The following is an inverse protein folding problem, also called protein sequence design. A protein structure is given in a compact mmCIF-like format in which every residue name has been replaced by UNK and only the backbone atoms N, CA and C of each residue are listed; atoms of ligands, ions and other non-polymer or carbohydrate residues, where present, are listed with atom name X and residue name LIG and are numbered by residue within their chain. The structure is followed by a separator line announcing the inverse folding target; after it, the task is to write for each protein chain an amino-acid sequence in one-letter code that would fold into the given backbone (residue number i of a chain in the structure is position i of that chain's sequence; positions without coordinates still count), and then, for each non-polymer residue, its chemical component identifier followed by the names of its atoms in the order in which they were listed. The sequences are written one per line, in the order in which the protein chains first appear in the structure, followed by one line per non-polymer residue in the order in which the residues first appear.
data_IF_603315950949
#
_entry.id   IF_603315950949
#
_cell.length_a   1.000
_cell.length_b   1.000
_cell.length_c   1.000
_cell.angle_alpha   90.00
_cell.angle_beta   90.00
_cell.angle_gamma   90.00
#
_symmetry.space_group_name_H-M   'P 1'
#
loop_
_entity.id
_entity.type
_entity.pdbx_description
1 polymer ?
#
# COMPACT_ATOMS: atom_id res chain seq x y z
N UNK A 1 3.09 -43.81 -6.85
CA UNK A 1 2.19 -42.40 -6.99
C UNK A 1 2.67 -41.76 -6.22
N UNK A 2 3.82 -41.46 -4.85
CA UNK A 2 4.37 -40.54 -4.28
C UNK A 2 5.44 -39.64 -4.93
N UNK A 3 5.90 -40.16 -5.49
CA UNK A 3 7.16 -39.59 -6.48
C UNK A 3 6.55 -38.51 -7.65
N UNK A 4 5.20 -38.75 -8.42
CA UNK A 4 4.71 -38.01 -9.07
C UNK A 4 4.30 -36.80 -8.68
N UNK A 5 3.44 -37.24 -7.08
CA UNK A 5 2.82 -36.26 -6.85
C UNK A 5 3.63 -34.90 -6.04
N UNK A 6 5.18 -35.43 -5.38
CA UNK A 6 6.41 -34.57 -4.96
C UNK A 6 6.68 -33.60 -5.98
N UNK A 7 6.91 -34.22 -7.12
CA UNK A 7 7.35 -33.60 -8.97
C UNK A 7 6.56 -32.73 -8.83
N UNK A 8 5.33 -32.89 -8.97
CA UNK A 8 3.92 -32.00 -9.31
C UNK A 8 4.03 -30.95 -8.43
N UNK A 9 4.28 -31.24 -6.89
CA UNK A 9 4.07 -30.19 -6.00
C UNK A 9 5.50 -29.13 -6.11
N UNK A 10 6.29 -29.96 -6.81
CA UNK A 10 7.77 -28.83 -6.50
C UNK A 10 7.48 -28.03 -7.78
N UNK A 11 7.02 -28.47 -8.68
CA UNK A 11 6.85 -27.73 -9.93
C UNK A 11 5.98 -26.68 -10.03
N UNK A 12 4.71 -26.89 -8.72
CA UNK A 12 4.00 -25.37 -8.38
C UNK A 12 4.94 -24.63 -7.60
N UNK A 13 5.51 -25.27 -7.18
CA UNK A 13 6.23 -24.17 -6.42
C UNK A 13 7.53 -22.86 -7.27
N UNK A 14 8.00 -23.95 -8.40
CA UNK A 14 8.85 -23.29 -9.15
C UNK A 14 8.14 -22.17 -9.74
N UNK A 15 6.96 -22.77 -10.30
CA UNK A 15 6.32 -21.41 -11.14
C UNK A 15 5.41 -20.35 -10.56
N UNK A 16 5.26 -20.26 -9.59
CA UNK A 16 4.90 -19.73 -8.44
C UNK A 16 6.04 -19.03 -7.24
N UNK A 17 7.08 -19.39 -7.25
CA UNK A 17 8.31 -18.85 -6.94
C UNK A 17 8.77 -17.82 -7.80
N UNK A 18 8.85 -18.56 -9.26
CA UNK A 18 9.41 -17.51 -10.67
C UNK A 18 8.98 -16.29 -10.77
N UNK A 19 7.50 -16.48 -10.15
CA UNK A 19 6.75 -15.48 -10.49
C UNK A 19 6.74 -14.69 -9.42
N UNK A 20 6.97 -14.88 -8.59
CA UNK A 20 8.08 -13.97 -7.37
C UNK A 20 8.82 -13.38 -7.08
N UNK A 21 9.55 -13.99 -8.07
CA UNK A 21 11.95 -13.63 -7.74
C UNK A 21 11.69 -12.37 -9.44
N UNK A 22 10.70 -12.88 -10.39
CA UNK A 22 10.52 -11.92 -11.36
C UNK A 22 10.04 -10.60 -11.76
N UNK A 23 8.90 -11.02 -10.68
CA UNK A 23 8.94 -9.46 -9.92
C UNK A 23 9.19 -8.87 -9.05
N UNK A 24 9.89 -9.19 -8.45
CA UNK A 24 11.00 -8.48 -6.94
C UNK A 24 12.13 -7.82 -8.37
N UNK A 25 12.26 -8.09 -9.52
CA UNK A 25 13.68 -7.73 -10.01
C UNK A 25 13.74 -6.84 -10.96
N UNK A 26 12.18 -6.73 -12.00
CA UNK A 26 11.76 -5.97 -12.69
C UNK A 26 11.67 -4.14 -11.97
N UNK A 27 12.73 -3.65 -12.81
CA UNK A 27 12.53 -2.62 -12.59
C UNK A 27 11.78 -1.49 -13.90
N UNK A 28 10.76 -0.92 -13.59
CA UNK A 28 9.65 -0.30 -14.57
C UNK A 28 9.94 1.70 -14.70
N UNK A 29 10.97 2.15 -14.06
CA UNK A 29 10.73 3.30 -14.19
C UNK A 29 9.75 3.99 -12.94
N UNK A 30 8.32 3.31 -12.58
CA UNK A 30 7.77 4.01 -11.71
C UNK A 30 8.02 3.68 -10.20
N UNK A 31 7.80 4.71 -9.12
CA UNK A 31 8.53 4.40 -8.11
C UNK A 31 7.77 3.64 -6.86
N UNK A 32 6.56 3.77 -7.09
CA UNK A 32 5.51 2.52 -6.75
C UNK A 32 5.22 1.03 -7.09
N UNK A 33 6.26 0.92 -7.98
CA UNK A 33 5.96 -0.73 -8.49
C UNK A 33 7.86 -1.35 -8.09
N UNK A 34 8.47 -0.07 -8.51
CA UNK A 34 10.06 -0.41 -8.17
C UNK A 34 9.87 -0.65 -6.47
N UNK A 35 9.52 -0.06 -5.75
CA UNK A 35 10.02 -0.16 -3.95
C UNK A 35 8.87 -1.53 -3.96
N UNK A 36 9.58 -2.31 -3.64
CA UNK A 36 9.16 -4.39 -3.49
C UNK A 36 7.83 -3.83 -2.14
N UNK A 37 8.51 -3.24 -1.15
CA UNK A 37 7.58 -3.12 0.23
C UNK A 37 6.10 -2.62 0.08
N UNK A 38 5.91 -1.57 -1.53
CA UNK A 38 4.79 -0.73 -1.60
C UNK A 38 4.54 -1.60 -2.60
N UNK A 39 5.08 -2.12 -3.38
CA UNK A 39 4.12 -3.08 -4.42
C UNK A 39 2.94 -4.06 -3.63
N UNK A 40 3.82 -4.65 -3.12
CA UNK A 40 3.26 -5.73 -1.91
C UNK A 40 1.93 -5.32 -1.78
N UNK A 41 1.06 -3.27 -1.67
CA UNK A 41 -0.15 -3.59 -1.07
C UNK A 41 -0.96 -2.88 -2.49
N UNK A 42 -0.05 -2.54 -4.30
CA UNK A 42 -0.86 -2.65 -5.06
C UNK A 42 -1.13 -3.76 -5.97
N UNK A 43 -2.60 -3.59 -6.36
CA UNK A 43 -3.51 -3.70 -7.51
C UNK A 43 -3.10 -3.47 -9.08
N UNK A 44 -2.67 -4.07 -9.87
CA UNK A 44 -2.06 -3.48 -11.07
C UNK A 44 -3.24 -3.99 -11.92
N UNK A 45 -4.48 -4.84 -11.90
CA UNK A 45 -5.40 -5.22 -12.62
C UNK A 45 -6.43 -4.05 -12.37
N UNK A 46 -6.33 -3.58 -11.81
CA UNK A 46 -7.59 -2.86 -11.17
C UNK A 46 -7.47 -1.36 -12.12
N UNK A 47 -7.95 -0.65 -12.78
CA UNK A 47 -8.19 0.34 -13.18
C UNK A 47 -8.57 1.24 -12.61
N UNK A 48 -7.89 2.32 -12.82
CA UNK A 48 -7.80 3.80 -11.53
C UNK A 48 -6.94 4.94 -12.32
N UNK A 49 -7.43 6.16 -12.09
CA UNK A 49 -6.65 7.34 -13.00
C UNK A 49 -5.53 7.26 -13.00
N UNK A 50 -5.53 7.74 -14.36
CA UNK A 50 -3.89 8.24 -14.42
C UNK A 50 -2.70 8.74 -13.53
N UNK A 51 -1.66 8.03 -13.67
CA UNK A 51 -1.03 8.32 -12.28
C UNK A 51 -0.86 8.13 -10.94
N UNK A 52 -1.86 6.51 -11.14
CA UNK A 52 -1.68 6.06 -9.52
C UNK A 52 -2.10 4.60 -9.93
N UNK A 53 -1.83 4.13 -8.60
CA UNK A 53 -2.43 2.74 -8.94
C UNK A 53 -3.25 1.66 -7.80
N UNK A 54 -4.03 1.08 -7.72
CA UNK A 54 -5.12 0.46 -6.48
C UNK A 54 -4.52 0.16 -5.20
N UNK A 55 -4.81 0.69 -4.25
CA UNK A 55 -3.80 0.07 -3.09
C UNK A 55 -4.78 0.08 -2.08
N UNK A 56 -4.85 -1.61 -1.33
CA UNK A 56 -5.52 -2.22 -0.45
C UNK A 56 -4.47 -2.06 0.97
N UNK A 57 -4.98 -1.63 2.24
CA UNK A 57 -4.64 -1.41 3.09
C UNK A 57 -4.32 -2.77 3.78
N UNK A 58 -3.13 -3.18 4.93
CA UNK A 58 -2.55 -4.70 4.96
C UNK A 58 -4.26 -4.96 5.90
N UNK A 59 -4.44 -4.33 6.33
CA UNK A 59 -5.55 -4.66 7.45
C UNK A 59 -7.30 -5.42 7.03
N UNK A 60 -7.26 -4.48 5.45
CA UNK A 60 -8.60 -4.88 4.64
C UNK A 60 -9.80 -3.81 4.94
N UNK A 61 -9.11 -2.36 5.47
CA UNK A 61 -9.97 -1.65 6.08
C UNK A 61 -10.27 -0.60 4.95
N UNK A 62 -9.35 0.09 4.74
CA UNK A 62 -9.68 0.82 3.34
C UNK A 62 -8.30 0.68 2.08
N UNK A 63 -9.23 1.27 0.70
CA UNK A 63 -8.54 0.97 -0.48
C UNK A 63 -8.72 2.71 -0.64
N UNK A 64 -7.18 3.22 -1.33
CA UNK A 64 -6.92 4.29 -2.01
C UNK A 64 -6.74 4.24 -3.40
N UNK A 65 -6.28 5.27 -4.39
CA UNK A 65 -5.48 5.47 -5.22
C UNK A 65 -4.08 6.14 -4.90
N UNK A 66 -3.39 5.04 -5.37
CA UNK A 66 -1.94 5.13 -4.79
C UNK A 66 -1.07 6.05 -5.79
N UNK A 67 -0.33 7.00 -5.57
CA UNK A 67 0.16 7.93 -6.43
C UNK A 67 1.57 6.91 -6.85
N UNK A 68 1.71 7.17 -8.32
CA UNK A 68 2.59 6.17 -8.64
C UNK A 68 4.42 7.02 -8.19
N UNK A 69 4.25 7.76 -8.19
CA UNK A 69 5.60 9.00 -7.66
C UNK A 69 6.07 8.49 -5.96
N UNK A 70 5.27 8.19 -5.72
CA UNK A 70 5.70 7.89 -3.93
C UNK A 70 5.98 6.46 -3.77
N UNK A 71 6.71 5.96 -2.46
CA UNK A 71 6.66 4.65 -1.97
C UNK A 71 6.74 4.65 -0.47
N UNK A 72 6.04 4.05 -0.04
CA UNK A 72 5.91 3.48 1.41
C UNK A 72 7.07 3.01 2.32
N UNK A 73 7.61 3.56 3.22
CA UNK A 73 9.18 3.62 4.48
C UNK A 73 8.61 2.06 5.19
N UNK A 74 8.79 1.25 5.05
CA UNK A 74 9.44 0.01 5.69
C UNK A 74 9.19 -0.37 7.52
N UNK A 75 9.84 0.90 7.38
CA UNK A 75 10.27 1.12 8.89
C UNK A 75 9.22 1.61 9.81
N UNK A 76 9.29 0.54 10.86
CA UNK A 76 8.08 1.29 12.35
C UNK A 76 7.98 2.35 12.24
N UNK A 77 8.19 3.40 12.30
CA UNK A 77 8.35 4.67 12.48
C UNK A 77 7.15 5.79 11.62
N UNK A 78 6.78 4.56 10.11
CA UNK A 78 6.60 5.33 8.91
C UNK A 78 5.29 4.07 8.73
N UNK A 79 5.43 3.23 8.89
CA UNK A 79 4.77 1.93 8.99
C UNK A 79 3.90 1.27 10.02
N UNK A 80 2.87 1.46 10.39
CA UNK A 80 2.37 0.44 11.27
C UNK A 80 1.32 0.07 10.70
N UNK A 81 1.11 -1.57 10.68
CA UNK A 81 -0.76 -1.90 10.51
C UNK A 81 -0.83 -2.80 11.57
N UNK A 82 -1.67 -2.99 12.36
CA UNK A 82 -3.31 -3.93 13.27
C UNK A 82 -4.33 -3.66 12.76
N UNK A 83 -5.05 -4.63 13.46
CA UNK A 83 -6.98 -4.31 13.60
C UNK A 83 -7.40 -3.33 14.26
N UNK A 84 -6.37 -2.62 14.82
CA UNK A 84 -7.18 -1.47 15.50
C UNK A 84 -6.05 0.22 15.11
N UNK A 85 -5.41 -0.11 14.63
CA UNK A 85 -4.67 0.79 13.86
C UNK A 85 -3.98 0.71 12.45
N UNK A 86 -3.98 1.91 11.65
CA UNK A 86 -2.97 1.68 10.46
C UNK A 86 -2.29 3.46 10.42
N UNK A 87 -0.83 3.33 10.46
CA UNK A 87 0.40 4.33 9.90
C UNK A 87 0.45 3.87 9.07
N UNK A 88 0.35 4.89 7.48
CA UNK A 88 0.85 4.54 6.77
C UNK A 88 2.00 6.15 6.06
N UNK A 89 3.12 6.24 6.06
CA UNK A 89 3.80 7.50 5.40
C UNK A 89 4.35 7.46 3.87
N UNK A 90 3.71 8.31 2.92
CA UNK A 90 3.96 8.45 1.66
C UNK A 90 4.93 9.13 1.74
N UNK A 91 6.31 8.61 0.50
CA UNK A 91 7.35 9.50 0.40
C UNK A 91 7.56 9.57 -0.97
N UNK A 92 7.76 10.81 -1.48
CA UNK A 92 8.14 11.16 -2.93
C UNK A 92 9.46 10.57 -3.34
N UNK A 93 9.97 10.14 -4.42
CA UNK A 93 11.43 10.28 -4.99
C UNK A 93 11.91 11.37 -5.41
N UNK A 94 10.75 12.27 -5.60
CA UNK A 94 11.49 13.64 -6.10
C UNK A 94 11.91 14.70 -4.92
N UNK A 95 12.90 14.70 -4.13
CA UNK A 95 13.56 15.41 -3.98
C UNK A 95 13.27 15.41 -2.31
N UNK A 96 14.18 15.55 -1.39
CA UNK A 96 14.65 15.63 0.54
C UNK A 96 14.31 17.49 0.46
N UNK A 97 13.43 17.79 -0.52
CA UNK A 97 13.08 19.49 -0.16
C UNK A 97 11.77 19.52 1.17
N UNK A 98 10.49 18.95 0.47
CA UNK A 98 9.58 19.02 1.75
C UNK A 98 9.02 17.18 1.40
N UNK A 99 8.95 16.95 2.74
CA UNK A 99 8.48 15.53 3.90
C UNK A 99 6.73 15.80 3.39
N UNK A 100 6.17 15.54 2.02
CA UNK A 100 4.70 15.10 1.72
C UNK A 100 4.44 14.15 2.38
N UNK A 101 3.78 13.59 4.03
CA UNK A 101 3.33 12.99 4.51
C UNK A 101 2.11 12.79 4.89
N UNK A 102 1.24 11.89 4.65
CA UNK A 102 -0.18 11.43 4.22
C UNK A 102 -0.20 10.67 5.43
N UNK A 103 -0.41 10.87 6.67
CA UNK A 103 -0.56 10.32 7.79
C UNK A 103 -2.12 9.86 7.92
N UNK A 104 -2.50 8.57 7.85
CA UNK A 104 -3.70 8.01 7.97
C UNK A 104 -3.51 7.19 9.68
N UNK A 105 -4.23 7.74 10.76
CA UNK A 105 -4.36 6.80 12.24
C UNK A 105 -6.16 6.46 12.19
N UNK A 106 -6.19 5.08 11.87
CA UNK A 106 -7.65 4.77 12.25
C UNK A 106 -7.31 4.01 13.58
N UNK A 107 -8.23 3.86 14.53
CA UNK A 107 -8.35 3.45 15.62
C UNK A 107 -10.04 2.86 15.48
N UNK A 108 -9.73 1.82 15.09
CA UNK A 108 -11.12 0.58 14.71
C UNK A 108 -11.24 -0.26 16.60
N UNK A 109 -12.42 -0.16 16.62
CA UNK A 109 -13.39 -0.04 17.71
C UNK A 109 -12.96 0.64 18.91
N UNK A 110 -12.35 2.02 19.35
CA UNK A 110 -12.86 2.82 20.44
C UNK A 110 -14.52 3.01 19.92
N UNK A 111 -14.93 3.25 21.10
CA UNK A 111 -16.67 3.69 21.48
C UNK A 111 -16.95 4.91 20.61
N UNK A 112 -16.23 5.46 19.39
CA UNK A 112 -16.39 6.11 18.84
C UNK A 112 -17.38 6.10 17.70
N UNK A 113 -18.57 7.09 18.15
CA UNK A 113 -19.35 7.24 17.20
C UNK A 113 -19.14 7.50 15.73
N UNK A 114 -19.67 6.41 14.77
CA UNK A 114 -19.58 6.67 13.29
C UNK A 114 -19.22 8.02 13.10
N UNK A 115 -20.28 9.21 13.32
CA UNK A 115 -20.43 10.42 13.17
C UNK A 115 -19.01 11.07 13.83
N UNK A 116 -18.55 10.94 14.50
CA UNK A 116 -17.23 11.37 15.03
C UNK A 116 -15.62 10.98 14.14
N UNK A 117 -15.85 9.94 13.64
CA UNK A 117 -15.09 9.72 12.57
C UNK A 117 -15.19 10.21 10.96
N UNK A 118 -16.51 10.44 10.88
CA UNK A 118 -16.53 11.02 10.10
C UNK A 118 -16.71 12.39 9.65
N UNK A 119 -16.56 13.51 10.78
CA UNK A 119 -16.18 14.47 10.80
C UNK A 119 -14.93 15.30 11.00
N UNK A 120 -14.13 14.46 11.32
CA UNK A 120 -12.44 14.10 11.64
C UNK A 120 -12.00 13.60 10.29
N UNK A 121 -12.51 12.97 9.23
CA UNK A 121 -12.39 12.76 8.32
C UNK A 121 -13.13 14.19 6.99
N UNK A 122 -13.72 14.40 7.21
CA UNK A 122 -14.14 15.27 6.91
C UNK A 122 -13.60 16.79 7.15
N UNK A 123 -13.14 17.23 8.34
CA UNK A 123 -11.97 18.03 8.42
C UNK A 123 -10.63 18.03 7.92
N UNK A 124 -10.12 16.55 7.82
CA UNK A 124 -8.74 16.51 7.74
C UNK A 124 -8.67 16.65 6.33
N UNK A 125 -9.74 16.17 5.19
CA UNK A 125 -9.55 16.25 3.87
C UNK A 125 -9.66 17.98 3.51
N UNK A 126 -10.83 18.64 4.18
CA UNK A 126 -10.97 20.41 3.96
C UNK A 126 -9.68 20.63 4.87
N UNK A 127 -8.54 20.22 5.59
CA UNK A 127 -7.45 21.00 5.77
C UNK A 127 -6.46 20.44 4.89
N UNK A 128 -6.92 20.05 3.87
CA UNK A 128 -5.66 18.86 2.91
C UNK A 128 -6.63 19.34 1.65
N UNK A 129 -7.47 19.80 1.41
CA UNK A 129 -7.83 20.91 0.25
C UNK A 129 -7.06 21.64 0.00
N UNK A 130 -6.26 22.30 -0.87
CA UNK A 130 -5.58 23.17 -1.24
C UNK A 130 -6.93 24.27 -1.25
N UNK A 131 -6.46 25.36 -0.47
CA UNK A 131 -7.50 26.42 -0.71
C UNK A 131 -6.80 27.26 -1.48
N UNK A 132 -7.15 27.35 -2.79
CA UNK A 132 -7.26 28.61 -3.75
C UNK A 132 -7.62 30.03 -2.91
#
# INVERSE_FOLDING_TARGET
MKKKLLISFISIFIVVGGIFVVRGFTQTGVTALDDSFTREFLDEDIEVGKGFYFYEARNGKYTMWFPEDFYINKDQSFYQSNERMELVRLLSSESAKYDESIQLNYRGRSHDNKNTIESRFQELLVALSFNS
#
